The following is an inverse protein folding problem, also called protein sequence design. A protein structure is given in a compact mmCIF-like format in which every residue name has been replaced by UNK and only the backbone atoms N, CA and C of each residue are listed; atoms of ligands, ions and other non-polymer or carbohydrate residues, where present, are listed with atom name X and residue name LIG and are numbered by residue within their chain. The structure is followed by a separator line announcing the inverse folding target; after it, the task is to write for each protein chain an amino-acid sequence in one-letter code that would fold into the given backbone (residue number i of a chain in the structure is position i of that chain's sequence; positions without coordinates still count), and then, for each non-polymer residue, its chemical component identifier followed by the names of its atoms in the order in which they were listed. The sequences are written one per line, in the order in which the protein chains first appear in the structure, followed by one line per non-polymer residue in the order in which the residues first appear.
data_IF_228953337447
#
_entry.id   IF_228953337447
#
_cell.length_a   1.000
_cell.length_b   1.000
_cell.length_c   1.000
_cell.angle_alpha   90.00
_cell.angle_beta   90.00
_cell.angle_gamma   90.00
#
_symmetry.space_group_name_H-M   'P 1'
#
loop_
_entity.id
_entity.type
_entity.pdbx_description
1 polymer ?
#
# COMPACT_ATOMS: atom_id res chain seq x y z
N UNK A 1 23.44 -41.15 87.75
CA UNK A 1 22.58 -41.18 86.99
C UNK A 1 22.10 -39.84 86.86
N UNK A 2 22.78 -38.77 86.96
CA UNK A 2 23.28 -38.19 85.80
C UNK A 2 22.23 -37.26 85.30
N UNK A 3 22.40 -35.76 84.28
CA UNK A 3 22.88 -35.13 84.40
C UNK A 3 22.50 -33.51 83.73
N UNK A 4 23.07 -32.73 84.33
CA UNK A 4 22.99 -31.60 83.37
C UNK A 4 21.82 -31.05 82.04
N UNK A 5 21.22 -29.80 82.42
CA UNK A 5 22.26 -28.21 82.03
C UNK A 5 22.02 -28.28 80.55
N UNK A 6 21.10 -27.37 79.75
CA UNK A 6 21.55 -26.00 79.06
C UNK A 6 20.23 -26.15 78.35
N UNK A 7 19.74 -24.35 78.71
CA UNK A 7 19.84 -23.42 78.33
C UNK A 7 20.11 -23.37 76.58
N UNK A 8 19.35 -22.88 75.72
CA UNK A 8 19.22 -22.23 74.32
C UNK A 8 18.85 -21.48 74.11
N UNK A 9 19.39 -20.39 73.99
CA UNK A 9 18.78 -18.92 73.50
C UNK A 9 18.97 -18.98 72.01
N UNK A 10 18.02 -17.72 71.73
CA UNK A 10 17.80 -16.70 70.41
C UNK A 10 18.18 -17.53 68.92
N UNK A 11 17.17 -17.73 67.90
CA UNK A 11 17.16 -16.68 67.07
C UNK A 11 16.12 -16.62 66.29
N UNK A 12 15.41 -15.14 66.56
CA UNK A 12 14.95 -14.58 65.45
C UNK A 12 15.17 -13.94 64.22
N UNK A 13 14.63 -14.64 63.47
CA UNK A 13 15.53 -13.92 61.57
C UNK A 13 13.80 -13.69 60.85
N UNK A 14 13.07 -13.41 60.89
CA UNK A 14 12.55 -12.77 59.85
C UNK A 14 13.37 -11.90 58.94
N UNK A 15 13.79 -12.85 58.23
CA UNK A 15 13.87 -12.74 57.06
C UNK A 15 13.12 -12.30 55.98
N UNK A 16 12.44 -10.78 55.70
CA UNK A 16 11.59 -10.54 54.80
C UNK A 16 12.67 -10.67 53.40
N UNK A 17 11.88 -11.41 52.41
CA UNK A 17 12.31 -11.73 51.23
C UNK A 17 10.84 -10.17 50.83
N UNK A 18 11.96 -9.47 50.85
CA UNK A 18 11.60 -8.14 49.88
C UNK A 18 11.69 -8.34 48.86
N UNK A 19 10.48 -8.43 48.00
CA UNK A 19 9.77 -9.09 46.58
C UNK A 19 10.91 -7.82 46.03
N UNK A 20 11.99 -7.67 45.24
CA UNK A 20 12.22 -6.52 44.36
C UNK A 20 12.04 -6.25 43.37
N UNK A 21 10.62 -6.11 43.14
CA UNK A 21 9.61 -5.18 42.00
C UNK A 21 9.59 -3.92 41.48
N UNK A 22 11.21 -4.54 40.55
CA UNK A 22 11.86 -3.66 39.72
C UNK A 22 10.35 -2.30 39.21
N UNK A 23 10.70 -1.26 39.43
CA UNK A 23 9.57 -0.07 39.11
C UNK A 23 9.65 -0.42 37.54
N UNK A 24 8.81 -0.35 37.23
CA UNK A 24 7.99 -0.36 35.74
C UNK A 24 8.36 0.78 35.12
N UNK A 25 9.05 0.90 33.86
CA UNK A 25 9.05 2.42 33.62
C UNK A 25 7.76 3.06 32.58
N UNK A 26 6.84 2.47 33.47
CA UNK A 26 5.61 3.00 33.00
C UNK A 26 5.33 4.95 33.38
N UNK A 27 5.72 5.67 34.69
CA UNK A 27 5.18 6.73 35.11
C UNK A 27 6.00 7.51 34.54
N UNK A 28 6.26 7.89 33.31
CA UNK A 28 7.49 8.90 32.79
C UNK A 28 6.79 9.57 31.72
N UNK A 29 5.63 8.43 31.23
CA UNK A 29 4.96 8.85 29.73
C UNK A 29 3.81 9.41 29.28
N UNK A 30 3.52 9.76 31.02
CA UNK A 30 1.76 9.93 31.11
C UNK A 30 2.08 11.88 31.33
N UNK A 31 3.21 11.96 31.70
CA UNK A 31 3.54 13.48 32.01
C UNK A 31 3.63 14.34 31.01
N UNK A 32 4.31 13.65 29.80
CA UNK A 32 4.08 14.57 28.81
C UNK A 32 2.82 14.90 27.92
N UNK A 33 1.55 13.75 27.88
CA UNK A 33 0.22 13.69 27.39
C UNK A 33 -0.69 14.49 28.11
N UNK A 34 -0.42 14.64 28.70
CA UNK A 34 -1.18 16.08 30.09
C UNK A 34 -1.82 17.49 29.36
N UNK A 35 -0.25 17.78 29.34
CA UNK A 35 -0.24 19.32 28.84
C UNK A 35 -0.64 19.65 27.29
N UNK A 36 -0.55 18.97 26.60
CA UNK A 36 -0.93 18.62 24.62
C UNK A 36 -2.04 18.44 24.85
N UNK A 37 -2.80 17.71 25.59
CA UNK A 37 -4.32 17.55 25.25
C UNK A 37 -5.25 18.76 25.92
N UNK A 38 -4.61 19.59 27.12
CA UNK A 38 -5.34 20.89 27.30
C UNK A 38 -5.18 21.99 26.73
N UNK A 39 -3.74 22.13 25.48
CA UNK A 39 -3.62 23.48 24.94
C UNK A 39 -5.07 23.09 23.46
N UNK A 40 -4.76 21.73 23.45
CA UNK A 40 -5.62 21.38 22.02
C UNK A 40 -7.17 21.42 22.25
N UNK A 41 -7.60 21.43 23.48
CA UNK A 41 -9.39 21.61 24.08
C UNK A 41 -9.80 22.72 24.35
N UNK A 42 -9.04 23.99 24.47
CA UNK A 42 -9.75 25.63 24.69
C UNK A 42 -9.78 26.07 22.78
N UNK A 43 -8.96 26.06 21.63
CA UNK A 43 -8.75 26.33 20.72
C UNK A 43 -10.38 25.64 20.07
N UNK A 44 -10.46 24.67 20.24
CA UNK A 44 -11.80 23.69 19.57
C UNK A 44 -13.05 24.25 20.31
N UNK A 45 -13.27 24.29 21.31
CA UNK A 45 -14.30 24.52 22.30
C UNK A 45 -15.15 25.90 21.46
N UNK A 46 -14.03 27.04 21.60
CA UNK A 46 -15.07 28.27 20.38
C UNK A 46 -15.63 28.40 19.49
N UNK A 47 -15.00 27.65 18.43
CA UNK A 47 -15.25 27.60 16.79
C UNK A 47 -16.67 26.43 17.31
N UNK A 48 -16.49 25.16 17.92
CA UNK A 48 -17.22 23.95 17.97
C UNK A 48 -18.77 24.68 18.57
N UNK A 49 -18.58 25.25 19.38
CA UNK A 49 -20.04 25.74 20.37
C UNK A 49 -20.87 26.54 19.17
N UNK A 50 -20.18 27.35 18.34
CA UNK A 50 -20.66 28.34 17.44
C UNK A 50 -21.68 27.28 16.00
N UNK A 51 -20.98 25.92 15.92
CA UNK A 51 -21.91 25.17 14.93
C UNK A 51 -22.43 24.15 15.04
N UNK A 52 -22.38 23.97 16.88
CA UNK A 52 -23.31 22.83 17.80
C UNK A 52 -24.26 22.47 16.78
N UNK A 53 -25.56 24.10 16.63
CA UNK A 53 -26.78 23.65 16.63
C UNK A 53 -27.25 23.34 15.02
N UNK A 54 -26.21 23.19 14.23
CA UNK A 54 -26.05 22.71 13.38
C UNK A 54 -25.68 21.18 12.90
N UNK A 55 -25.06 21.13 13.65
CA UNK A 55 -23.86 19.47 13.87
C UNK A 55 -25.12 18.54 14.44
N UNK A 56 -25.69 18.93 15.08
CA UNK A 56 -26.95 17.83 16.33
C UNK A 56 -27.33 16.98 15.61
N UNK A 57 -28.34 17.46 13.97
CA UNK A 57 -29.31 16.91 12.97
C UNK A 57 -28.46 15.36 12.20
N UNK A 58 -27.06 15.90 11.93
CA UNK A 58 -26.37 15.57 11.15
C UNK A 58 -25.42 14.31 11.85
N UNK A 59 -25.35 14.46 13.20
CA UNK A 59 -24.91 13.26 14.14
C UNK A 59 -25.67 11.71 13.94
N UNK A 60 -26.89 11.95 13.74
CA UNK A 60 -27.33 10.77 13.15
C UNK A 60 -26.51 9.63 12.37
N UNK A 61 -26.20 8.65 12.68
CA UNK A 61 -25.41 7.57 11.52
C UNK A 61 -26.16 7.49 10.48
N UNK A 62 -27.46 7.13 9.97
CA UNK A 62 -27.99 7.13 9.21
C UNK A 62 -27.92 8.43 7.87
N UNK A 63 -28.48 9.51 8.51
CA UNK A 63 -28.21 10.92 8.08
C UNK A 63 -26.35 10.60 7.38
N UNK A 64 -25.62 10.68 7.85
CA UNK A 64 -24.37 10.48 7.49
C UNK A 64 -24.08 9.43 6.57
N UNK A 65 -24.25 8.78 6.64
CA UNK A 65 -24.01 7.42 5.52
C UNK A 65 -24.95 7.89 4.67
N UNK A 66 -25.88 8.24 4.48
CA UNK A 66 -27.01 8.93 3.36
C UNK A 66 -26.37 10.08 2.42
N UNK A 67 -25.39 11.05 3.29
CA UNK A 67 -25.23 11.95 2.46
C UNK A 67 -23.70 11.74 1.73
N UNK A 68 -23.17 10.69 2.69
CA UNK A 68 -21.87 10.15 1.86
C UNK A 68 -21.93 9.37 0.76
N UNK A 69 -23.09 8.50 0.82
CA UNK A 69 -23.60 8.43 -0.32
C UNK A 69 -23.54 8.50 -1.64
N UNK A 70 -24.70 9.78 -1.16
CA UNK A 70 -24.69 11.34 -2.41
C UNK A 70 -24.00 11.77 -2.92
N UNK A 71 -22.36 11.82 -1.86
CA UNK A 71 -21.22 11.90 -2.20
C UNK A 71 -20.55 11.90 -3.69
N UNK A 72 -20.65 10.08 -2.75
CA UNK A 72 -19.53 9.14 -3.72
C UNK A 72 -20.72 8.89 -5.00
N UNK A 73 -21.96 8.90 -4.78
CA UNK A 73 -22.28 8.71 -6.10
C UNK A 73 -22.21 9.93 -7.10
N UNK A 74 -21.97 11.40 -6.56
CA UNK A 74 -21.74 12.40 -7.34
C UNK A 74 -20.17 12.24 -7.91
N UNK A 75 -19.34 12.03 -7.16
CA UNK A 75 -18.20 11.71 -7.72
C UNK A 75 -18.06 10.73 -8.90
N UNK A 76 -18.86 9.16 -8.51
CA UNK A 76 -19.01 8.48 -10.42
C UNK A 76 -19.63 9.34 -11.20
N UNK A 77 -20.84 10.25 -10.90
CA UNK A 77 -21.09 11.33 -12.15
C UNK A 77 -20.00 11.94 -12.56
N UNK A 78 -20.01 12.66 -11.72
CA UNK A 78 -18.21 13.66 -12.22
C UNK A 78 -17.17 13.15 -13.27
N UNK A 79 -16.98 11.27 -13.10
CA UNK A 79 -16.39 10.83 -13.64
C UNK A 79 -17.08 10.71 -14.83
N UNK A 80 -18.24 10.30 -15.03
CA UNK A 80 -19.13 9.65 -16.05
C UNK A 80 -18.59 10.97 -17.32
N UNK A 81 -19.05 12.29 -16.57
CA UNK A 81 -18.98 13.68 -17.19
C UNK A 81 -17.53 13.90 -18.11
N UNK A 82 -16.80 13.33 -16.79
CA UNK A 82 -15.57 13.64 -17.49
C UNK A 82 -14.87 12.61 -18.73
N UNK A 83 -15.48 11.63 -18.90
CA UNK A 83 -15.37 10.17 -19.76
C UNK A 83 -16.41 10.72 -21.09
N UNK A 84 -17.20 11.57 -21.21
CA UNK A 84 -18.49 11.45 -22.08
C UNK A 84 -17.77 13.13 -22.49
N UNK A 85 -17.23 13.42 -23.69
CA UNK A 85 -16.51 14.50 -24.34
C UNK A 85 -17.84 15.14 -25.29
N UNK A 86 -18.95 14.40 -25.62
CA UNK A 86 -20.00 14.90 -26.39
C UNK A 86 -21.15 15.77 -25.70
N UNK A 87 -20.87 15.39 -23.92
CA UNK A 87 -21.65 16.28 -23.30
C UNK A 87 -21.13 17.45 -22.08
N UNK A 88 -19.86 17.03 -22.16
CA UNK A 88 -18.67 18.21 -21.65
C UNK A 88 -17.74 18.41 -23.22
N UNK A 89 -17.83 19.35 -23.78
CA UNK A 89 -17.15 19.69 -24.98
C UNK A 89 -16.15 20.51 -24.58
N UNK A 90 -16.36 21.74 -23.60
CA UNK A 90 -14.86 22.36 -22.86
C UNK A 90 -13.87 21.65 -22.22
N UNK A 91 -13.01 21.53 -22.59
CA UNK A 91 -11.50 20.46 -22.39
C UNK A 91 -11.72 20.81 -21.11
N UNK A 92 -11.19 22.42 -20.63
CA UNK A 92 -10.63 22.71 -19.04
C UNK A 92 -11.83 22.38 -18.36
N UNK A 93 -12.89 22.49 -18.77
CA UNK A 93 -14.11 22.01 -17.78
C UNK A 93 -13.87 20.19 -17.00
N UNK A 94 -13.30 19.93 -18.47
CA UNK A 94 -13.38 18.06 -18.14
C UNK A 94 -12.20 18.04 -17.55
N UNK A 95 -11.16 18.61 -17.66
CA UNK A 95 -9.82 18.56 -16.53
C UNK A 95 -10.19 18.74 -15.20
N UNK A 96 -10.96 19.67 -15.12
CA UNK A 96 -11.42 20.26 -13.91
C UNK A 96 -12.02 19.12 -12.73
N UNK A 97 -13.29 18.29 -13.47
CA UNK A 97 -14.11 17.46 -13.07
C UNK A 97 -13.49 16.61 -12.07
N UNK A 98 -12.25 15.95 -12.39
CA UNK A 98 -11.27 15.24 -11.50
C UNK A 98 -10.68 15.87 -10.37
N UNK A 99 -10.46 16.81 -10.37
CA UNK A 99 -10.11 17.48 -9.30
C UNK A 99 -10.99 17.74 -8.34
N UNK A 100 -12.06 18.16 -8.51
CA UNK A 100 -13.76 18.38 -7.71
C UNK A 100 -13.55 17.40 -7.11
N UNK A 101 -13.72 16.26 -8.51
CA UNK A 101 -14.25 14.93 -7.68
C UNK A 101 -13.66 14.06 -6.48
N UNK A 102 -11.94 13.92 -6.51
CA UNK A 102 -11.29 14.35 -5.74
C UNK A 102 -11.29 15.08 -4.21
N UNK A 103 -11.54 16.07 -4.27
CA UNK A 103 -11.94 17.15 -3.02
C UNK A 103 -13.64 16.36 -2.60
N UNK A 104 -14.72 15.90 -3.38
CA UNK A 104 -15.85 15.68 -2.90
C UNK A 104 -15.60 14.19 -2.02
N UNK A 105 -14.80 13.17 -2.96
CA UNK A 105 -14.37 11.91 -2.13
C UNK A 105 -13.73 11.94 -0.68
N UNK A 106 -12.74 13.15 -0.78
CA UNK A 106 -12.12 13.26 0.36
C UNK A 106 -13.01 14.01 1.85
N UNK A 107 -14.10 14.55 1.44
CA UNK A 107 -14.83 15.21 1.95
C UNK A 107 -15.78 13.90 2.48
N UNK A 108 -16.31 13.08 1.68
CA UNK A 108 -17.22 11.76 1.92
C UNK A 108 -16.09 10.82 2.73
N UNK A 109 -15.11 10.75 2.41
CA UNK A 109 -14.08 9.76 3.14
C UNK A 109 -14.34 10.40 4.91
N UNK A 110 -13.67 11.54 4.72
CA UNK A 110 -13.47 12.05 6.32
C UNK A 110 -15.01 12.25 6.60
N UNK A 111 -15.63 12.80 6.51
CA UNK A 111 -17.49 12.54 6.63
C UNK A 111 -17.96 11.58 7.57
N UNK A 112 -17.96 10.13 6.58
CA UNK A 112 -18.01 8.79 7.22
C UNK A 112 -17.21 8.47 8.10
N UNK A 113 -16.27 8.68 8.59
CA UNK A 113 -15.37 8.40 9.50
C UNK A 113 -14.94 9.13 10.38
N UNK A 114 -15.38 9.83 10.67
CA UNK A 114 -14.77 11.00 11.65
C UNK A 114 -15.61 10.37 12.94
N UNK A 115 -16.71 10.21 13.33
CA UNK A 115 -17.18 9.19 14.35
C UNK A 115 -18.03 8.33 14.16
N UNK A 116 -17.45 7.21 13.97
CA UNK A 116 -18.11 5.86 13.82
C UNK A 116 -16.71 5.42 14.30
N UNK A 117 -16.62 4.05 15.21
CA UNK A 117 -15.72 3.88 16.00
C UNK A 117 -15.40 2.47 14.72
N UNK A 118 -16.02 1.99 14.32
CA UNK A 118 -16.00 0.67 13.11
C UNK A 118 -15.21 1.56 11.96
N UNK A 119 -15.87 2.32 11.33
CA UNK A 119 -15.20 2.81 10.23
C UNK A 119 -14.03 3.61 10.52
N UNK A 120 -13.42 3.70 11.53
CA UNK A 120 -12.48 4.75 11.84
C UNK A 120 -11.12 4.16 11.69
N UNK A 121 -11.25 2.45 11.77
CA UNK A 121 -10.05 1.65 11.52
C UNK A 121 -9.60 1.89 9.59
N UNK A 122 -10.54 2.24 9.29
CA UNK A 122 -10.48 2.28 7.38
C UNK A 122 -10.26 4.16 7.11
N UNK A 123 -10.21 4.95 7.71
CA UNK A 123 -9.83 6.21 7.67
C UNK A 123 -8.54 6.53 7.20
N UNK A 124 -7.96 5.57 7.70
CA UNK A 124 -6.39 6.28 7.21
C UNK A 124 -6.20 5.49 6.03
N UNK A 125 -6.28 4.09 5.59
CA UNK A 125 -6.59 3.57 4.17
C UNK A 125 -7.29 4.69 3.34
N UNK A 126 -8.36 4.77 3.41
CA UNK A 126 -9.08 5.53 3.04
C UNK A 126 -8.17 6.62 2.07
N UNK A 127 -7.97 7.37 3.03
CA UNK A 127 -7.20 8.78 2.73
C UNK A 127 -5.91 8.64 1.91
N UNK A 128 -5.33 6.96 2.35
CA UNK A 128 -4.01 6.99 1.63
C UNK A 128 -4.81 6.75 0.01
N UNK A 129 -5.93 5.93 -0.27
CA UNK A 129 -6.26 5.89 -1.62
C UNK A 129 -6.56 7.43 -2.01
N UNK A 130 -7.37 7.88 -1.31
CA UNK A 130 -7.67 9.50 -2.02
C UNK A 130 -6.12 10.27 -2.49
N UNK A 131 -5.41 10.39 -1.92
CA UNK A 131 -4.06 11.56 -1.65
C UNK A 131 -3.42 10.55 -2.83
N UNK A 132 -3.10 8.98 -2.88
CA UNK A 132 -2.69 8.55 -3.65
C UNK A 132 -3.39 8.95 -5.43
N UNK A 133 -4.39 8.94 -5.49
CA UNK A 133 -5.26 9.16 -6.68
C UNK A 133 -5.10 10.59 -7.06
N UNK A 134 -4.68 11.56 -6.09
CA UNK A 134 -4.55 12.85 -6.33
C UNK A 134 -3.27 12.86 -6.90
N UNK A 135 -2.50 12.48 -6.65
CA UNK A 135 -0.61 12.49 -6.69
C UNK A 135 -0.51 11.35 -7.89
N UNK A 136 -1.51 10.71 -8.45
CA UNK A 136 -1.52 9.78 -9.74
C UNK A 136 -1.84 11.00 -10.98
N UNK A 137 -2.65 11.27 -10.72
CA UNK A 137 -3.79 12.25 -11.32
C UNK A 137 -2.84 13.36 -11.84
N UNK A 138 -2.07 14.16 -10.78
CA UNK A 138 -1.17 15.09 -10.82
C UNK A 138 0.01 14.20 -11.87
N UNK A 139 0.52 13.38 -11.71
CA UNK A 139 1.76 12.56 -12.45
C UNK A 139 0.93 12.10 -14.21
N UNK A 140 0.36 12.27 -13.76
CA UNK A 140 -0.86 11.74 -15.26
C UNK A 140 -0.63 12.88 -16.23
N UNK A 141 -1.40 14.24 -15.51
CA UNK A 141 -1.49 15.08 -16.23
C UNK A 141 -0.72 16.31 -16.32
N UNK A 142 0.73 16.18 -15.59
CA UNK A 142 1.75 16.83 -15.91
C UNK A 142 2.85 16.98 -16.74
N UNK A 143 3.69 17.33 -16.91
CA UNK A 143 5.15 16.84 -18.32
C UNK A 143 5.86 16.02 -17.22
N UNK A 144 5.55 15.52 -15.84
CA UNK A 144 6.16 14.28 -15.41
C UNK A 144 6.25 13.07 -16.11
N UNK A 145 5.21 12.79 -16.71
CA UNK A 145 4.74 11.64 -17.50
C UNK A 145 5.63 11.67 -18.58
N UNK A 146 6.40 12.85 -18.96
CA UNK A 146 7.07 13.42 -20.55
C UNK A 146 8.03 12.80 -19.92
N UNK A 147 8.57 13.39 -18.93
CA UNK A 147 9.99 13.29 -18.17
C UNK A 147 10.46 11.53 -17.68
N UNK A 148 9.42 10.84 -17.35
CA UNK A 148 9.49 9.77 -17.42
C UNK A 148 9.55 9.07 -18.26
N UNK A 149 9.27 9.13 -19.26
CA UNK A 149 9.23 8.69 -20.86
C UNK A 149 10.26 8.34 -21.43
N UNK A 150 10.65 9.57 -20.89
CA UNK A 150 12.31 10.19 -21.42
C UNK A 150 13.38 9.02 -21.03
N UNK A 151 13.22 8.83 -20.11
CA UNK A 151 14.30 8.01 -19.39
C UNK A 151 14.52 6.54 -20.00
N UNK A 152 16.20 6.32 -19.66
CA UNK A 152 16.41 5.03 -20.28
C UNK A 152 15.75 3.73 -20.07
N UNK A 153 15.32 3.77 -18.34
CA UNK A 153 14.77 2.95 -17.73
C UNK A 153 13.56 2.58 -18.58
N UNK A 154 12.76 3.87 -18.89
CA UNK A 154 11.31 3.57 -19.50
C UNK A 154 11.52 2.88 -21.02
N UNK A 155 12.65 3.45 -21.47
CA UNK A 155 12.87 2.93 -23.25
C UNK A 155 13.50 1.03 -22.93
N UNK A 156 14.19 0.86 -22.23
CA UNK A 156 14.87 -0.20 -21.53
C UNK A 156 13.26 -1.62 -21.37
N UNK A 157 12.61 -0.88 -20.36
CA UNK A 157 11.40 -1.67 -20.12
C UNK A 157 10.24 -1.76 -21.29
N UNK A 158 9.98 -0.96 -22.36
CA UNK A 158 9.74 -0.42 -23.54
C UNK A 158 10.21 -1.87 -24.63
N UNK A 159 11.54 -1.88 -24.62
CA UNK A 159 12.20 -3.23 -25.42
C UNK A 159 12.05 -4.65 -24.91
N UNK A 160 12.13 -4.39 -23.22
CA UNK A 160 11.70 -5.80 -22.72
C UNK A 160 10.48 -6.30 -22.83
N UNK A 161 9.22 -4.82 -22.81
CA UNK A 161 8.17 -5.79 -22.22
C UNK A 161 7.66 -6.34 -24.05
N UNK A 162 8.12 -5.21 -25.34
CA UNK A 162 7.79 -5.76 -26.28
C UNK A 162 7.99 -7.18 -26.58
N UNK A 163 9.65 -7.42 -26.46
CA UNK A 163 10.21 -8.68 -26.81
C UNK A 163 10.03 -9.90 -26.36
N UNK A 164 9.52 -9.61 -24.70
CA UNK A 164 8.80 -10.88 -23.75
C UNK A 164 7.61 -10.95 -23.96
N UNK A 165 6.58 -9.62 -24.67
CA UNK A 165 5.25 -10.03 -25.13
C UNK A 165 5.29 -10.82 -26.29
N UNK A 166 5.84 -10.43 -27.51
CA UNK A 166 5.85 -10.67 -28.76
C UNK A 166 6.46 -12.24 -28.52
N UNK A 167 7.21 -13.12 -28.12
CA UNK A 167 7.68 -14.08 -27.46
C UNK A 167 6.53 -15.05 -27.19
N UNK A 168 6.12 -14.50 -26.21
CA UNK A 168 4.87 -14.88 -25.35
C UNK A 168 3.47 -15.16 -26.57
N UNK A 169 3.05 -14.54 -27.02
CA UNK A 169 1.98 -14.79 -27.67
C UNK A 169 2.63 -15.35 -29.28
N UNK A 170 3.43 -15.54 -29.64
CA UNK A 170 4.18 -16.46 -30.51
C UNK A 170 3.55 -17.95 -30.29
N UNK A 171 4.27 -17.87 -28.81
CA UNK A 171 4.13 -19.62 -28.67
C UNK A 171 2.55 -19.66 -27.98
N UNK A 172 1.66 -18.94 -27.78
CA UNK A 172 0.26 -19.14 -28.17
C UNK A 172 -0.50 -19.40 -28.80
N UNK A 173 0.45 -19.15 -29.90
CA UNK A 173 -0.23 -19.60 -31.58
C UNK A 173 -0.47 -18.00 -32.19
N UNK A 174 -0.10 -16.81 -31.86
CA UNK A 174 -0.67 -15.63 -32.37
C UNK A 174 0.43 -15.99 -33.63
N UNK A 175 0.39 -15.64 -34.98
CA UNK A 175 1.59 -15.96 -35.59
C UNK A 175 1.83 -14.42 -36.12
N UNK A 176 2.89 -14.06 -35.84
CA UNK A 176 4.01 -13.02 -35.77
C UNK A 176 4.88 -12.65 -37.03
N UNK A 177 4.71 -11.89 -37.82
CA UNK A 177 5.76 -11.98 -39.11
C UNK A 177 6.94 -11.41 -38.92
N UNK A 178 7.15 -10.32 -37.67
CA UNK A 178 8.31 -9.61 -37.21
C UNK A 178 7.85 -8.65 -35.83
N UNK A 179 9.17 -8.75 -35.11
CA UNK A 179 9.08 -7.73 -34.10
C UNK A 179 10.19 -6.78 -34.15
N UNK A 180 10.02 -5.48 -34.17
CA UNK A 180 11.24 -4.65 -34.77
C UNK A 180 11.11 -3.20 -33.67
N UNK A 181 12.21 -3.28 -32.78
CA UNK A 181 11.98 -1.97 -31.83
C UNK A 181 12.76 -0.48 -33.29
N UNK A 182 12.25 0.77 -33.27
CA UNK A 182 12.07 1.41 -33.81
C UNK A 182 12.60 2.77 -32.89
N UNK A 183 13.86 2.90 -33.27
CA UNK A 183 14.71 3.47 -32.33
C UNK A 183 14.27 5.44 -32.24
N UNK A 184 13.73 5.71 -33.37
CA UNK A 184 12.94 6.92 -33.89
C UNK A 184 12.21 7.11 -33.16
N UNK A 185 11.01 6.57 -33.15
CA UNK A 185 10.07 6.52 -32.35
C UNK A 185 9.65 6.00 -30.98
N UNK A 186 10.76 5.09 -30.39
CA UNK A 186 10.21 4.64 -29.09
C UNK A 186 9.73 3.70 -28.84
N UNK A 187 9.03 2.97 -30.05
CA UNK A 187 8.08 2.24 -30.28
C UNK A 187 8.66 0.91 -30.45
N UNK A 188 8.14 -0.59 -29.94
CA UNK A 188 8.25 -1.96 -30.44
C UNK A 188 7.06 -2.30 -31.14
N UNK A 189 7.61 -2.41 -32.70
CA UNK A 189 6.41 -3.02 -33.67
C UNK A 189 6.73 -4.20 -33.69
N UNK A 190 5.09 -4.71 -33.33
CA UNK A 190 4.95 -6.32 -33.72
C UNK A 190 4.25 -6.18 -35.17
N UNK A 191 4.70 -7.42 -36.12
CA UNK A 191 3.70 -7.44 -36.99
C UNK A 191 3.25 -8.72 -37.18
N UNK A 192 1.71 -8.93 -37.90
CA UNK A 192 0.81 -9.86 -37.13
C UNK A 192 1.43 -10.68 -39.17
N UNK A 193 1.27 -11.95 -39.10
CA UNK A 193 0.83 -12.23 -40.21
C UNK A 193 -0.60 -13.14 -40.34
N UNK A 194 -1.15 -12.47 -41.36
CA UNK A 194 -2.87 -12.65 -41.70
C UNK A 194 -3.75 -12.48 -40.86
N UNK A 195 -3.43 -11.40 -39.65
CA UNK A 195 -4.51 -11.38 -38.00
C UNK A 195 -6.02 -11.06 -38.82
N UNK A 196 -6.66 -11.86 -38.22
CA UNK A 196 -7.89 -11.98 -38.31
C UNK A 196 -9.08 -10.69 -38.60
N UNK A 197 -8.50 -10.12 -37.73
CA UNK A 197 -8.97 -8.35 -37.57
C UNK A 197 -8.49 -7.65 -38.91
N UNK A 198 -7.73 -8.02 -39.50
CA UNK A 198 -7.35 -7.11 -40.40
C UNK A 198 -5.97 -6.29 -40.06
N UNK A 199 -5.67 -6.06 -38.83
CA UNK A 199 -4.81 -5.11 -38.44
C UNK A 199 -3.03 -5.52 -38.50
N UNK A 200 -2.27 -5.03 -39.28
CA UNK A 200 -1.08 -5.49 -40.05
C UNK A 200 -0.61 -5.57 -38.65
N UNK A 201 -0.37 -4.84 -37.77
CA UNK A 201 1.09 -4.45 -36.98
C UNK A 201 0.17 -3.58 -35.54
N UNK A 202 1.18 -3.82 -34.13
CA UNK A 202 0.53 -3.46 -33.31
C UNK A 202 2.06 -2.82 -32.55
N UNK A 203 2.22 -1.33 -32.28
CA UNK A 203 3.40 -1.22 -31.16
C UNK A 203 3.12 -0.73 -30.15
N UNK A 204 4.17 -0.79 -28.94
CA UNK A 204 4.40 -1.29 -27.69
C UNK A 204 5.32 0.16 -27.39
N UNK A 205 5.00 1.13 -27.13
CA UNK A 205 5.69 2.97 -26.37
C UNK A 205 5.76 2.74 -24.75
N UNK A 206 6.09 3.39 -24.78
CA UNK A 206 6.64 4.04 -23.40
C UNK A 206 5.36 3.81 -22.57
N UNK A 207 4.29 4.16 -23.03
CA UNK A 207 3.28 4.33 -21.87
C UNK A 207 2.32 2.78 -21.58
N UNK A 208 2.79 1.77 -22.63
CA UNK A 208 2.55 0.43 -22.49
C UNK A 208 3.57 -0.35 -21.92
N UNK A 209 4.16 0.23 -21.52
CA UNK A 209 6.04 -0.45 -20.69
C UNK A 209 5.36 -0.95 -19.50
N UNK A 210 4.20 -0.27 -18.85
CA UNK A 210 3.98 -0.62 -16.94
C UNK A 210 4.97 0.43 -16.25
N UNK A 211 5.19 1.61 -17.33
CA UNK A 211 6.57 2.35 -16.24
C UNK A 211 5.53 2.98 -15.30
N UNK A 212 4.07 3.81 -15.49
CA UNK A 212 3.17 4.12 -14.29
C UNK A 212 2.68 3.35 -13.53
N UNK A 213 2.39 2.10 -13.78
CA UNK A 213 1.80 1.29 -12.96
C UNK A 213 3.20 0.78 -11.87
N UNK A 214 4.25 0.69 -12.41
CA UNK A 214 5.65 0.41 -11.58
C UNK A 214 5.63 2.02 -10.37
N UNK A 215 5.28 2.55 -11.16
CA UNK A 215 5.79 4.37 -10.60
C UNK A 215 4.86 4.47 -9.30
N UNK A 216 3.34 3.53 -10.07
CA UNK A 216 2.84 4.16 -8.49
C UNK A 216 2.38 2.62 -7.54
N UNK A 217 2.88 1.98 -7.74
CA UNK A 217 3.02 0.31 -6.87
C UNK A 217 4.33 1.12 -6.02
N UNK A 218 5.34 1.51 -6.19
CA UNK A 218 6.41 1.58 -6.05
C UNK A 218 6.14 2.96 -4.78
N UNK A 219 5.07 3.94 -5.55
CA UNK A 219 5.05 5.02 -4.21
C UNK A 219 4.06 4.72 -3.03
N UNK A 220 2.97 3.60 -3.55
CA UNK A 220 2.01 3.54 -2.79
C UNK A 220 3.07 2.22 -1.18
N UNK A 221 3.85 1.48 -2.33
CA UNK A 221 4.26 1.00 -1.00
C UNK A 221 5.46 1.22 0.12
N UNK A 222 6.40 2.25 -0.68
CA UNK A 222 7.05 3.11 0.13
C UNK A 222 6.18 3.84 1.19
N UNK A 223 5.40 4.44 0.64
CA UNK A 223 4.63 5.43 1.31
C UNK A 223 3.92 4.52 2.31
N UNK A 224 3.18 3.33 2.47
CA UNK A 224 2.97 2.14 3.52
C UNK A 224 4.25 1.94 4.01
N UNK A 225 5.69 1.41 4.02
CA UNK A 225 6.36 1.35 4.33
C UNK A 225 6.94 2.21 5.25
N UNK A 226 6.85 4.03 4.81
CA UNK A 226 7.20 4.88 6.17
C UNK A 226 6.27 5.28 6.83
N UNK A 227 4.82 4.80 6.99
CA UNK A 227 3.65 4.70 7.76
C UNK A 227 3.87 3.25 8.89
N UNK A 228 4.46 2.24 8.10
CA UNK A 228 4.97 1.13 9.42
C UNK A 228 5.95 1.11 10.03
N UNK A 229 6.85 2.53 9.49
CA UNK A 229 8.42 2.46 9.73
C UNK A 229 8.26 1.92 11.92
N UNK A 230 7.53 2.18 12.74
CA UNK A 230 7.18 2.35 13.73
C UNK A 230 7.70 0.91 14.27
N UNK A 231 7.90 -0.19 13.29
CA UNK A 231 7.88 -1.56 13.42
C UNK A 231 9.09 -2.70 12.74
N UNK A 232 9.21 -1.97 11.38
CA UNK A 232 10.34 -2.40 10.28
C UNK A 232 11.38 -1.71 10.08
N UNK A 233 12.67 -2.77 10.89
CA UNK A 233 13.83 -2.14 10.17
C UNK A 233 14.26 -2.48 8.90
N UNK A 234 14.64 -1.60 8.69
CA UNK A 234 15.12 -1.72 6.83
C UNK A 234 16.31 -3.10 6.66
N UNK A 235 15.94 -4.21 6.92
CA UNK A 235 16.64 -5.28 7.17
C UNK A 235 16.16 -5.96 5.22
N UNK A 236 16.95 -7.18 5.02
CA UNK A 236 16.95 -7.66 3.29
C UNK A 236 15.89 -8.25 3.10
N UNK A 237 15.17 -8.39 4.22
CA UNK A 237 13.68 -8.99 3.67
C UNK A 237 12.56 -7.92 3.15
N UNK A 238 12.89 -6.44 3.73
CA UNK A 238 12.23 -5.69 2.95
C UNK A 238 12.60 -5.32 1.71
N UNK A 239 13.80 -5.43 1.36
CA UNK A 239 13.92 -5.02 0.00
C UNK A 239 13.46 -5.94 -0.64
N UNK A 240 13.95 -7.36 -0.27
CA UNK A 240 13.50 -9.02 -0.96
C UNK A 240 12.25 -9.32 -1.05
N UNK A 241 10.70 -8.06 -0.44
CA UNK A 241 9.51 -8.08 -1.10
C UNK A 241 9.06 -7.35 -1.58
N UNK A 242 10.10 -5.88 -1.49
CA UNK A 242 10.16 -4.77 -2.68
C UNK A 242 10.38 -5.59 -3.84
N UNK A 243 11.90 -6.26 -4.09
CA UNK A 243 11.49 -6.84 -5.55
C UNK A 243 10.84 -7.50 -6.14
N UNK A 244 9.90 -8.74 -5.41
CA UNK A 244 8.84 -9.60 -5.55
C UNK A 244 7.69 -8.50 -6.11
N UNK A 245 7.30 -7.42 -5.27
CA UNK A 245 6.31 -6.44 -5.50
C UNK A 245 6.70 -5.53 -6.72
N UNK A 246 7.79 -5.13 -7.31
CA UNK A 246 8.41 -4.99 -8.30
C UNK A 246 7.86 -5.60 -9.54
N UNK A 247 8.57 -6.77 -8.86
CA UNK A 247 8.47 -8.25 -10.30
C UNK A 247 7.27 -8.72 -10.67
N UNK A 248 6.63 -8.75 -9.26
CA UNK A 248 5.22 -9.28 -9.73
C UNK A 248 4.48 -7.96 -10.77
N UNK A 249 4.75 -6.53 -10.26
CA UNK A 249 3.54 -5.66 -10.63
C UNK A 249 4.15 -5.42 -12.66
N UNK A 250 5.33 -5.83 -12.76
CA UNK A 250 6.13 -6.21 -14.00
C UNK A 250 5.38 -7.00 -15.06
N UNK A 251 5.49 -8.04 -14.33
CA UNK A 251 4.73 -9.44 -14.87
C UNK A 251 3.29 -8.98 -14.89
N UNK A 252 2.06 -8.49 -13.91
CA UNK A 252 1.15 -7.99 -14.50
C UNK A 252 0.88 -6.98 -15.72
N UNK A 253 1.69 -6.47 -15.82
CA UNK A 253 1.72 -5.04 -16.86
C UNK A 253 2.31 -6.33 -17.93
N UNK A 254 2.92 -7.14 -18.19
CA UNK A 254 3.13 -8.59 -19.16
C UNK A 254 1.51 -9.11 -19.59
N UNK A 255 1.22 -9.61 -18.40
CA UNK A 255 -0.49 -9.91 -18.95
C UNK A 255 -0.99 -9.16 -19.53
N UNK A 256 -1.04 -7.53 -19.20
CA UNK A 256 -2.50 -6.40 -19.78
C UNK A 256 -1.67 -6.45 -21.05
N UNK A 257 -0.71 -6.29 -21.66
CA UNK A 257 -0.25 -6.34 -23.09
C UNK A 257 -0.56 -7.43 -23.79
N UNK A 258 0.03 -8.71 -23.39
CA UNK A 258 -0.54 -10.14 -24.12
C UNK A 258 -2.16 -9.86 -24.30
N UNK A 259 -3.17 -9.47 -23.40
CA UNK A 259 -4.31 -9.69 -23.40
C UNK A 259 -4.74 -8.87 -24.78
N UNK A 260 -3.88 -7.17 -24.88
CA UNK A 260 -4.11 -6.47 -25.46
C UNK A 260 -4.19 -6.51 -27.01
N UNK A 261 -2.95 -7.42 -27.20
CA UNK A 261 -1.92 -7.99 -28.40
C UNK A 261 -3.08 -9.00 -29.26
N UNK A 262 -3.45 -9.94 -28.11
CA UNK A 262 -4.60 -10.65 -28.71
C UNK A 262 -5.94 -10.09 -29.25
N UNK A 263 -6.60 -9.14 -28.17
CA UNK A 263 -7.50 -8.28 -28.63
C UNK A 263 -7.35 -7.99 -30.36
N UNK A 264 -6.29 -7.09 -30.39
CA UNK A 264 -5.31 -6.56 -31.61
C UNK A 264 -5.67 -7.46 -32.56
N UNK A 265 -5.38 -8.95 -32.58
CA UNK A 265 -5.05 -9.84 -33.61
C UNK A 265 -6.15 -10.58 -33.64
N UNK A 266 -7.58 -10.75 -32.48
CA UNK A 266 -8.66 -11.40 -32.83
C UNK A 266 -9.99 -10.67 -32.94
N UNK A 267 -10.17 -9.86 -32.53
CA UNK A 267 -11.04 -8.48 -32.50
C UNK A 267 -10.67 -6.92 -33.05
N UNK A 268 -11.89 -6.04 -32.92
CA UNK A 268 -11.56 -4.87 -33.77
C UNK A 268 -11.02 -4.01 -32.56
N UNK A 269 -10.06 -2.88 -33.49
CA UNK A 269 -9.33 -2.04 -32.67
C UNK A 269 -10.34 -1.05 -31.75
N UNK A 270 -10.94 -0.71 -31.82
CA UNK A 270 -11.81 -0.27 -31.19
C UNK A 270 -11.68 -0.76 -29.92
N UNK A 271 -12.23 -2.69 -29.98
CA UNK A 271 -12.85 -3.16 -28.58
C UNK A 271 -10.82 -3.17 -27.90
N UNK A 272 -10.00 -3.31 -28.69
CA UNK A 272 -8.98 -3.16 -27.79
C UNK A 272 -8.69 -2.04 -27.45
N UNK A 273 -8.68 -0.90 -27.91
CA UNK A 273 -8.42 0.58 -27.57
C UNK A 273 -9.18 0.72 -25.87
N UNK A 274 -10.71 0.40 -26.01
CA UNK A 274 -11.27 0.39 -24.97
C UNK A 274 -11.24 -0.50 -23.55
N UNK A 275 -10.23 -1.55 -23.87
CA UNK A 275 -10.27 -2.44 -22.89
C UNK A 275 -8.41 -2.27 -22.76
N UNK A 276 -7.63 -1.62 -23.52
CA UNK A 276 -6.49 -0.84 -23.27
C UNK A 276 -6.47 -0.24 -22.05
N UNK A 277 -7.26 0.67 -22.37
CA UNK A 277 -7.19 1.74 -21.00
C UNK A 277 -7.98 1.52 -19.55
N UNK A 278 -8.94 0.61 -19.55
CA UNK A 278 -9.41 0.29 -18.44
C UNK A 278 -8.83 -1.33 -18.06
N UNK A 279 -8.03 -1.97 -18.61
CA UNK A 279 -7.41 -3.00 -18.28
C UNK A 279 -6.36 -3.03 -17.29
N UNK A 280 -5.76 -1.79 -17.37
CA UNK A 280 -4.56 -1.33 -16.67
C UNK A 280 -4.82 -1.07 -14.97
N UNK A 281 -5.91 -0.29 -14.81
CA UNK A 281 -6.43 -0.19 -13.26
C UNK A 281 -6.71 -1.87 -12.65
N UNK A 282 -8.14 -2.12 -13.60
CA UNK A 282 -8.20 -3.12 -13.19
C UNK A 282 -7.19 -4.11 -12.41
N UNK A 283 -6.37 -4.63 -13.37
CA UNK A 283 -4.84 -5.50 -13.22
C UNK A 283 -4.67 -5.17 -11.63
N UNK A 284 -4.08 -3.82 -12.21
CA UNK A 284 -3.08 -3.13 -10.80
C UNK A 284 -4.28 -3.65 -9.44
N UNK A 285 -5.69 -2.69 -9.82
CA UNK A 285 -6.31 -3.05 -8.25
C UNK A 285 -6.56 -4.40 -7.62
N UNK A 286 -6.35 -5.80 -8.96
CA UNK A 286 -6.53 -6.77 -8.28
C UNK A 286 -5.59 -7.44 -7.91
N UNK A 287 -4.24 -6.68 -8.32
CA UNK A 287 -2.53 -7.17 -7.46
C UNK A 287 -2.37 -6.36 -6.15
N UNK A 288 -2.69 -5.31 -6.12
CA UNK A 288 -2.49 -4.95 -4.91
C UNK A 288 -2.91 -5.60 -3.91
N UNK A 289 -3.98 -6.08 -3.25
CA UNK A 289 -4.75 -6.80 -2.38
C UNK A 289 -3.94 -8.01 -2.54
N UNK A 290 -3.42 -8.80 -3.49
CA UNK A 290 -2.88 -9.85 -3.61
C UNK A 290 -1.65 -10.00 -3.04
N UNK A 291 -0.89 -9.05 -3.00
CA UNK A 291 0.27 -8.31 -2.34
C UNK A 291 0.29 -7.85 -1.05
N UNK A 292 -0.52 -7.86 -0.52
CA UNK A 292 -1.34 -6.93 0.32
C UNK A 292 -0.89 -8.52 1.97
N UNK A 293 -2.09 -9.10 1.29
CA UNK A 293 -3.15 -10.39 1.85
C UNK A 293 -1.74 -11.42 1.90
N UNK A 294 -0.99 -12.08 0.94
CA UNK A 294 -0.24 -12.76 0.83
C UNK A 294 1.58 -12.47 0.76
N UNK A 295 1.73 -11.51 0.18
CA UNK A 295 3.26 -10.96 0.09
C UNK A 295 3.72 -10.66 1.33
N UNK A 296 3.13 -10.07 1.98
CA UNK A 296 3.84 -9.42 3.28
C UNK A 296 3.74 -9.89 4.84
N UNK A 297 2.41 -10.65 4.81
CA UNK A 297 2.53 -11.69 5.83
C UNK A 297 3.54 -12.90 5.80
N UNK A 298 4.04 -13.32 4.38
CA UNK A 298 4.89 -13.88 4.77
C UNK A 298 6.26 -14.04 4.89
N UNK A 299 6.19 -12.40 4.57
CA UNK A 299 7.61 -11.91 5.10
C UNK A 299 7.48 -11.67 6.80
N UNK A 300 6.27 -11.18 7.34
CA UNK A 300 6.46 -11.03 8.56
C UNK A 300 6.35 -12.26 10.16
N UNK A 301 5.81 -13.66 9.09
CA UNK A 301 5.88 -14.80 10.17
C UNK A 301 7.38 -14.82 9.96
N UNK A 302 8.21 -15.00 9.10
CA UNK A 302 9.40 -15.24 9.07
C UNK A 302 10.28 -14.70 10.72
N UNK A 303 10.10 -13.54 10.42
CA UNK A 303 10.54 -12.33 11.67
C UNK A 303 10.39 -12.87 12.43
N UNK A 304 9.30 -13.12 13.48
CA UNK A 304 8.54 -13.67 14.18
C UNK A 304 9.04 -15.18 14.61
N UNK A 305 9.15 -15.65 14.20
CA UNK A 305 9.59 -16.96 14.05
C UNK A 305 11.33 -16.77 14.18
N UNK A 306 12.17 -16.22 13.79
CA UNK A 306 13.18 -15.96 14.03
C UNK A 306 13.93 -15.33 15.14
N UNK A 307 13.24 -14.48 15.77
CA UNK A 307 13.19 -13.74 17.05
C UNK A 307 12.91 -14.51 17.79
N UNK A 308 11.68 -15.51 17.77
CA UNK A 308 11.29 -16.59 18.94
C UNK A 308 12.52 -17.81 19.01
N UNK A 309 13.16 -18.00 17.71
CA UNK A 309 13.80 -18.69 18.02
C UNK A 309 15.65 -18.03 18.49
N UNK A 310 15.75 -16.89 18.41
CA UNK A 310 17.26 -16.30 19.12
C UNK A 310 16.69 -16.26 20.57
N UNK A 311 15.57 -15.57 20.80
CA UNK A 311 15.15 -15.53 22.50
C UNK A 311 15.12 -16.76 23.02
N UNK A 312 15.15 -17.77 22.57
CA UNK A 312 15.10 -19.53 23.14
C UNK A 312 16.55 -19.81 23.16
N UNK A 313 17.17 -19.40 22.26
CA UNK A 313 18.49 -19.61 22.44
C UNK A 313 19.62 -18.81 23.50
N UNK A 314 19.12 -17.57 23.70
CA UNK A 314 19.51 -16.69 24.70
C UNK A 314 19.05 -17.15 25.94
N UNK A 315 17.81 -17.60 25.94
CA UNK A 315 17.06 -18.13 27.73
C UNK A 315 17.89 -19.54 27.78
N UNK A 316 18.25 -20.55 26.48
CA UNK A 316 18.85 -22.14 26.79
C UNK A 316 20.20 -21.44 27.56
N UNK A 317 21.27 -20.27 26.76
CA UNK A 317 22.39 -20.00 27.43
C UNK A 317 22.39 -19.53 28.72
N UNK A 318 21.44 -18.98 29.03
CA UNK A 318 21.60 -17.97 30.08
C UNK A 318 21.12 -19.10 31.12
N UNK A 319 20.46 -20.09 31.15
CA UNK A 319 20.08 -21.23 31.64
C UNK A 319 21.47 -21.98 31.98
N UNK A 320 22.18 -22.54 31.00
CA UNK A 320 23.31 -23.42 31.34
C UNK A 320 24.48 -22.44 32.06
N UNK A 321 24.81 -21.50 31.90
CA UNK A 321 25.69 -19.86 32.50
C UNK A 321 25.71 -20.35 33.99
N UNK A 322 23.73 -20.19 34.54
CA UNK A 322 23.42 -20.50 35.93
C UNK A 322 23.65 -21.23 36.25
N UNK A 323 23.48 -22.81 35.48
CA UNK A 323 23.75 -23.87 36.01
C UNK A 323 25.37 -24.31 36.59
N UNK A 324 26.17 -23.63 35.75
CA UNK A 324 27.62 -23.66 35.99
C UNK A 324 28.23 -22.84 36.93
N UNK A 325 27.51 -21.74 37.14
CA UNK A 325 27.74 -20.90 38.42
C UNK A 325 27.46 -21.60 39.79
N UNK A 326 26.34 -22.24 39.78
CA UNK A 326 26.01 -22.94 40.83
C UNK A 326 26.55 -24.08 41.33
N UNK A 327 27.11 -24.61 40.13
CA UNK A 327 28.08 -25.87 40.36
C UNK A 327 29.64 -25.67 40.77
N UNK A 328 30.06 -24.47 40.47
CA UNK A 328 31.53 -23.94 40.93
C UNK A 328 31.54 -23.44 42.36
N UNK A 329 29.99 -22.95 42.90
CA UNK A 329 30.04 -22.54 44.09
C UNK A 329 30.38 -23.71 45.31
N UNK A 330 29.73 -25.24 44.66
CA UNK A 330 29.24 -26.14 45.43
C UNK A 330 31.00 -26.98 45.79
N UNK A 331 31.89 -26.65 44.79
CA UNK A 331 32.89 -27.22 44.63
C UNK A 331 33.82 -26.97 45.64
#
# INVERSE_FOLDING_TARGET
MNDEVSSEDTINSNDSLEELTDPKPQTRLNRFTSKSKENISIFSSKVYSRFEPIIIPLKKRYVRYTISSILLSLVVVLYILYESPDIVQNQSLRIALVPIGLVIALFSVLYITWDDSKLGRYRTPGLYVIALTAIFYVFIYTPISDLLFATTLATWMTKSTGFLTASIVNLFGIKIDGSIWDANNGVWNISFENAPSGQPSVGVNAACSGIHSLTVFTAIFFLMLFESRKKLQWNYKVFLITVIGIVGTYIMNLIRIMIIISLFYYADTDVALRVHDYLGYVILILWLPIFWLYVLPLAEKREVKEVRRKRRKERKAKRQKKRLQNKSEKS
#
